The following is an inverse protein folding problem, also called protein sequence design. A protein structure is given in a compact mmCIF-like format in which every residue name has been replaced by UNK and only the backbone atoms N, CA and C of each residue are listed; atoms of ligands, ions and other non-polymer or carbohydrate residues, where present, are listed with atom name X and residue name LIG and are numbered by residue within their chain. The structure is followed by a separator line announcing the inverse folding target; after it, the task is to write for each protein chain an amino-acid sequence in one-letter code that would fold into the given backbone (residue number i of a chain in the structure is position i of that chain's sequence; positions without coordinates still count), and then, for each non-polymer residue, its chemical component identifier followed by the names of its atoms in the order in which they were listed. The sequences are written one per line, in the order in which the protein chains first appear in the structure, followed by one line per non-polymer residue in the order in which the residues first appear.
data_IF_566673012810
#
_entry.id   IF_566673012810
#
_cell.length_a   1.000
_cell.length_b   1.000
_cell.length_c   1.000
_cell.angle_alpha   90.00
_cell.angle_beta   90.00
_cell.angle_gamma   90.00
#
_symmetry.space_group_name_H-M   'P 1'
#
loop_
_entity.id
_entity.type
_entity.pdbx_description
1 polymer ?
#
# COMPACT_ATOMS: atom_id res chain seq x y z
N UNK A 1 -4.59 -11.65 -7.64
CA UNK A 1 -4.91 -11.78 -7.30
C UNK A 1 -5.51 -12.53 -6.48
N UNK A 2 -5.62 -12.77 -6.70
CA UNK A 2 -6.21 -13.20 -5.93
C UNK A 2 -6.50 -13.76 -4.99
N UNK A 3 -6.45 -14.21 -4.72
CA UNK A 3 -6.40 -14.82 -4.05
C UNK A 3 -6.86 -15.92 -3.60
N UNK A 4 -6.73 -17.03 -2.83
CA UNK A 4 -7.56 -17.81 -2.83
C UNK A 4 -7.96 -17.67 -1.34
N UNK A 5 -9.35 -17.46 -0.55
CA UNK A 5 -9.78 -17.64 0.63
C UNK A 5 -10.35 -18.50 1.01
N UNK A 6 -10.38 -19.75 0.62
CA UNK A 6 -10.89 -21.02 0.55
C UNK A 6 -9.46 -21.28 1.51
N UNK A 7 -7.91 -21.19 0.88
CA UNK A 7 -6.46 -21.40 1.71
C UNK A 7 -6.43 -20.69 3.21
N UNK A 8 -7.34 -19.16 3.06
CA UNK A 8 -6.98 -18.71 4.29
C UNK A 8 -7.78 -18.68 5.15
N UNK A 9 -9.15 -19.77 5.02
CA UNK A 9 -9.72 -19.78 6.21
C UNK A 9 -9.22 -20.81 7.45
N UNK A 10 -8.17 -21.48 6.75
CA UNK A 10 -7.64 -22.67 7.87
C UNK A 10 -6.41 -22.62 7.32
N UNK A 11 -6.22 -23.67 6.67
CA UNK A 11 -5.06 -24.51 6.57
C UNK A 11 -4.24 -24.63 4.66
N UNK A 12 -2.84 -24.29 5.30
CA UNK A 12 -2.24 -24.62 6.63
C UNK A 12 -2.52 -22.91 7.46
N UNK A 13 -2.02 -23.51 8.69
CA UNK A 13 -1.88 -21.95 9.92
C UNK A 13 -0.95 -21.47 9.23
N UNK A 14 -1.15 -20.01 9.47
CA UNK A 14 0.02 -19.32 9.31
C UNK A 14 1.39 -19.42 9.72
N UNK A 15 2.50 -19.63 8.68
CA UNK A 15 3.70 -20.06 8.91
C UNK A 15 4.97 -18.74 9.82
N UNK A 16 4.54 -17.76 9.58
CA UNK A 16 4.79 -16.24 10.30
C UNK A 16 4.93 -16.49 11.48
N UNK A 17 5.54 -15.87 12.16
CA UNK A 17 5.21 -16.05 13.99
C UNK A 17 5.59 -14.08 14.17
N UNK A 18 5.05 -13.88 15.33
CA UNK A 18 3.07 -13.99 15.67
C UNK A 18 2.30 -14.56 15.01
N UNK A 19 2.18 -13.78 13.59
CA UNK A 19 0.89 -13.90 12.58
C UNK A 19 1.62 -13.38 11.28
N UNK A 20 1.06 -13.32 10.53
CA UNK A 20 1.23 -12.83 9.01
C UNK A 20 0.86 -11.18 8.83
N UNK A 21 1.78 -10.22 8.10
CA UNK A 21 1.41 -8.73 8.71
C UNK A 21 -0.03 -8.63 7.91
N UNK A 22 -0.40 -7.54 9.11
CA UNK A 22 -1.79 -7.25 9.47
C UNK A 22 -1.33 -5.64 8.67
N UNK A 23 -2.24 -5.46 7.31
CA UNK A 23 -1.89 -3.94 6.35
C UNK A 23 -3.82 -3.38 6.57
N UNK A 24 -3.55 -2.40 7.60
CA UNK A 24 -4.92 -2.05 7.86
C UNK A 24 -5.21 -0.46 7.03
N UNK A 25 -6.55 -0.89 6.51
CA UNK A 25 -6.75 0.16 5.28
C UNK A 25 -7.64 1.14 5.95
N UNK A 26 -8.13 2.35 5.05
CA UNK A 26 -8.93 3.33 5.74
C UNK A 26 -7.95 4.78 5.23
N UNK A 27 -8.68 5.64 5.65
CA UNK A 27 -7.80 6.80 5.52
C UNK A 27 -7.73 7.82 7.00
N UNK A 28 -7.36 8.29 6.89
CA UNK A 28 -6.47 9.60 7.83
C UNK A 28 -7.48 10.42 8.54
N UNK A 29 -7.32 10.35 10.08
CA UNK A 29 -6.69 9.52 10.95
C UNK A 29 -6.96 8.74 10.96
N UNK A 30 -7.96 7.75 11.26
CA UNK A 30 -8.86 6.63 11.80
C UNK A 30 -8.13 5.29 11.58
N UNK A 31 -7.68 5.13 10.71
CA UNK A 31 -7.66 3.69 10.05
C UNK A 31 -5.88 3.92 10.33
N UNK A 32 -4.98 5.17 10.36
CA UNK A 32 -3.74 5.39 10.67
C UNK A 32 -3.53 4.85 12.27
N UNK A 33 -4.52 5.71 12.63
CA UNK A 33 -4.59 5.23 14.17
C UNK A 33 -4.41 3.85 14.71
N UNK A 34 -5.35 3.10 13.79
CA UNK A 34 -5.47 1.48 13.95
C UNK A 34 -4.36 1.01 13.56
N UNK A 35 -3.72 0.86 12.47
CA UNK A 35 -2.25 0.70 11.60
C UNK A 35 -1.42 1.04 13.20
N UNK A 36 -1.11 2.19 13.47
CA UNK A 36 -0.45 2.36 14.92
C UNK A 36 -0.17 1.57 15.96
N UNK A 37 -1.64 1.55 16.35
CA UNK A 37 -2.41 0.29 17.55
C UNK A 37 -2.13 -0.96 17.20
N UNK A 38 -2.07 -1.50 15.98
CA UNK A 38 -2.13 -2.80 15.86
C UNK A 38 -1.63 -3.34 14.85
N UNK A 39 -1.53 -2.50 13.95
CA UNK A 39 -1.07 -2.94 12.40
C UNK A 39 0.42 -3.47 12.34
N UNK A 40 0.52 -3.94 11.02
CA UNK A 40 1.74 -3.90 10.36
C UNK A 40 2.20 -3.17 9.27
N UNK A 41 0.97 -2.42 8.87
CA UNK A 41 0.89 -1.44 7.85
C UNK A 41 -0.04 -0.68 7.59
N UNK A 42 0.00 0.27 7.37
CA UNK A 42 -1.34 1.17 6.22
C UNK A 42 -1.66 1.42 4.90
N UNK A 43 -2.90 1.31 4.37
CA UNK A 43 -2.71 0.94 3.06
C UNK A 43 -3.78 2.13 2.86
N UNK A 44 -3.90 3.44 2.40
CA UNK A 44 -4.76 4.32 2.52
C UNK A 44 -5.03 4.59 1.17
N UNK A 45 -6.20 5.25 0.06
CA UNK A 45 -6.04 5.40 -1.52
C UNK A 45 -5.38 6.64 -1.78
N UNK A 46 -5.20 6.50 -2.70
CA UNK A 46 -4.57 7.72 -3.32
C UNK A 46 -5.06 8.87 -3.14
N UNK A 47 -7.04 8.67 -3.48
CA UNK A 47 -7.55 10.11 -3.59
C UNK A 47 -6.91 11.35 -2.31
N UNK A 48 -6.88 11.54 -1.50
CA UNK A 48 -5.99 11.98 -0.65
C UNK A 48 -4.72 12.53 -0.54
N UNK A 49 -4.26 11.95 -1.34
CA UNK A 49 -2.71 12.36 -1.17
C UNK A 49 -2.50 13.56 -2.48
N UNK A 50 -3.61 13.59 -3.25
CA UNK A 50 -3.60 14.40 -4.15
C UNK A 50 -4.00 15.97 -3.46
N UNK A 51 -4.44 15.76 -1.75
CA UNK A 51 -4.88 17.37 -1.20
C UNK A 51 -3.31 17.51 -0.18
N UNK A 52 -3.17 16.33 0.52
CA UNK A 52 -1.88 16.87 1.54
C UNK A 52 -1.12 15.77 1.81
N UNK A 53 -0.74 14.95 0.83
CA UNK A 53 -0.16 13.81 0.42
C UNK A 53 1.21 13.77 1.77
N UNK A 54 1.87 14.92 1.28
CA UNK A 54 2.83 14.55 2.48
C UNK A 54 3.22 15.07 3.89
N UNK A 55 1.95 15.88 3.90
CA UNK A 55 1.51 16.43 5.60
C UNK A 55 1.01 15.44 5.90
N UNK A 56 0.51 14.36 5.21
CA UNK A 56 -0.46 13.33 6.11
C UNK A 56 0.67 12.34 6.38
N UNK A 57 0.97 12.09 5.37
CA UNK A 57 2.55 10.65 5.84
C UNK A 57 3.17 11.26 6.84
N UNK A 58 3.93 12.60 7.04
CA UNK A 58 4.83 12.79 7.84
C UNK A 58 3.77 12.84 9.57
N UNK A 59 2.63 13.48 9.30
CA UNK A 59 1.46 13.35 10.45
C UNK A 59 1.77 11.88 10.78
N UNK A 60 1.43 10.78 9.92
CA UNK A 60 1.65 9.51 10.43
C UNK A 60 2.68 8.79 10.77
N UNK A 61 3.60 9.61 10.49
CA UNK A 61 5.21 8.83 11.54
C UNK A 61 5.15 9.24 12.91
N UNK A 62 4.85 11.14 12.49
CA UNK A 62 5.08 11.06 14.14
C UNK A 62 4.32 10.93 15.36
N UNK A 63 2.99 10.36 14.40
CA UNK A 63 1.90 9.91 15.48
C UNK A 63 2.65 8.16 16.12
N UNK A 64 3.27 7.78 15.03
CA UNK A 64 3.33 6.11 15.54
C UNK A 64 5.15 6.29 16.23
N UNK A 65 5.72 7.46 15.99
CA UNK A 65 7.15 7.26 17.00
C UNK A 65 6.00 8.13 18.41
N UNK A 66 5.42 8.90 18.59
CA UNK A 66 4.37 9.79 19.59
C UNK A 66 4.01 8.02 20.89
N UNK A 67 3.43 6.99 19.43
CA UNK A 67 2.88 5.82 20.25
C UNK A 67 4.07 4.88 20.64
N UNK A 68 5.23 5.08 20.33
CA UNK A 68 6.71 4.27 20.84
C UNK A 68 6.28 3.62 19.69
N UNK A 69 6.34 3.63 18.53
CA UNK A 69 6.51 3.08 17.66
C UNK A 69 7.32 3.43 16.20
N UNK A 70 8.37 2.15 15.72
CA UNK A 70 9.30 2.78 14.57
C UNK A 70 8.48 2.94 13.41
N UNK A 71 8.59 4.50 12.91
CA UNK A 71 7.77 4.65 12.00
C UNK A 71 8.39 3.55 11.02
N UNK A 72 9.53 3.13 10.38
CA UNK A 72 9.87 2.44 9.31
C UNK A 72 9.44 1.19 9.86
N UNK A 73 8.83 0.54 11.03
CA UNK A 73 8.46 -0.57 10.93
C UNK A 73 6.68 -0.67 10.48
N UNK A 74 6.35 0.51 9.92
CA UNK A 74 5.22 0.51 9.51
C UNK A 74 4.82 0.98 7.81
N UNK A 75 5.06 -0.23 6.60
CA UNK A 75 5.34 0.66 5.40
C UNK A 75 3.74 0.91 5.28
N UNK A 76 3.99 2.01 4.29
CA UNK A 76 2.61 2.76 4.08
C UNK A 76 2.42 2.10 2.34
N UNK A 77 1.37 1.69 1.80
CA UNK A 77 1.09 1.12 0.81
C UNK A 77 0.00 1.87 0.48
N UNK A 78 0.02 2.14 -1.19
CA UNK A 78 -1.38 3.56 -1.74
C UNK A 78 -1.85 2.63 -2.40
N UNK A 79 -3.13 2.51 -2.77
CA UNK A 79 -3.94 1.24 -3.35
C UNK A 79 -4.60 2.55 -4.22
N UNK A 80 -4.93 1.94 -5.37
CA UNK A 80 -5.62 2.35 -6.60
C UNK A 80 -4.72 3.47 -6.86
N UNK A 81 -3.53 3.95 -7.41
CA UNK A 81 -2.35 4.93 -7.68
C UNK A 81 -3.06 4.94 -9.36
N UNK A 82 -2.70 6.12 -9.99
CA UNK A 82 -2.75 5.92 -11.38
C UNK A 82 -1.59 5.13 -11.46
N UNK A 83 -1.85 4.77 -12.82
CA UNK A 83 -0.30 4.43 -13.54
C UNK A 83 0.41 5.23 -14.48
N UNK A 84 0.69 6.25 -13.66
CA UNK A 84 1.31 8.00 -14.46
C UNK A 84 2.91 7.74 -13.79
N UNK A 85 3.63 8.02 -14.69
CA UNK A 85 5.11 8.23 -13.91
C UNK A 85 5.19 9.08 -12.69
N UNK A 86 5.00 10.58 -13.38
CA UNK A 86 4.82 11.26 -12.20
C UNK A 86 4.12 11.57 -10.75
N UNK A 87 2.93 10.32 -10.90
CA UNK A 87 2.60 10.18 -9.53
C UNK A 87 3.43 8.96 -8.85
N UNK A 88 3.46 8.32 -9.72
CA UNK A 88 4.82 7.22 -9.07
C UNK A 88 6.18 7.66 -8.38
N UNK A 89 6.51 8.57 -9.37
CA UNK A 89 7.83 9.22 -8.17
C UNK A 89 7.37 10.23 -7.18
N UNK A 90 6.04 10.61 -7.15
CA UNK A 90 5.76 11.49 -6.32
C UNK A 90 5.81 10.72 -4.67
N UNK A 91 4.68 9.29 -5.29
CA UNK A 91 5.09 8.57 -4.29
C UNK A 91 6.26 8.15 -3.70
N UNK A 92 7.27 7.64 -4.49
CA UNK A 92 8.86 7.81 -3.98
C UNK A 92 9.12 8.68 -3.31
N UNK A 93 8.77 9.79 -4.11
CA UNK A 93 9.32 11.21 -2.60
C UNK A 93 9.41 11.40 -1.66
N UNK A 94 7.43 10.86 -1.46
CA UNK A 94 7.28 11.35 -0.09
C UNK A 94 7.34 9.88 1.02
N UNK A 95 7.67 8.92 0.36
CA UNK A 95 8.21 7.72 1.09
C UNK A 95 7.18 6.83 1.41
N UNK A 96 6.13 6.49 0.17
CA UNK A 96 5.18 5.57 -0.11
C UNK A 96 6.38 4.37 0.02
N UNK A 97 6.13 2.85 0.19
CA UNK A 97 6.76 1.93 0.02
C UNK A 97 6.62 1.37 -0.59
N UNK A 98 4.51 1.19 -1.27
CA UNK A 98 4.25 0.17 -2.37
C UNK A 98 3.06 0.84 -2.64
N UNK A 99 2.85 0.89 -4.28
CA UNK A 99 1.90 1.25 -5.23
C UNK A 99 1.10 0.14 -5.37
N UNK A 100 -0.63 0.20 -5.43
CA UNK A 100 -0.82 -0.92 -6.00
C UNK A 100 -1.84 -0.42 -6.36
N UNK A 101 -1.83 -1.17 -7.82
CA UNK A 101 -2.91 -0.80 -9.26
C UNK A 101 -3.71 -1.60 -9.14
N UNK A 102 -5.21 -1.30 -9.78
CA UNK A 102 -6.30 -1.80 -10.19
C UNK A 102 -6.26 -2.24 -11.05
N UNK A 103 -6.20 -3.44 -11.73
CA UNK A 103 -6.36 -4.42 -12.65
C UNK A 103 -8.08 -4.10 -12.91
N UNK A 104 -8.32 -3.82 -14.52
CA UNK A 104 -9.91 -4.20 -14.77
C UNK A 104 -10.12 -6.14 -14.85
N UNK A 105 -11.30 -6.17 -14.32
CA UNK A 105 -12.00 -7.27 -14.53
C UNK A 105 -12.59 -7.74 -16.19
N UNK A 106 -11.40 -7.74 -16.90
CA UNK A 106 -11.34 -7.61 -18.58
C UNK A 106 -10.91 -9.15 -19.07
N UNK A 107 -11.03 -9.42 -20.03
CA UNK A 107 -10.16 -10.55 -20.64
C UNK A 107 -8.59 -10.12 -21.11
N UNK A 108 -7.98 -11.42 -21.20
CA UNK A 108 -6.48 -11.53 -21.54
C UNK A 108 -5.78 -10.62 -22.28
N UNK A 109 -6.34 -10.10 -23.46
CA UNK A 109 -6.17 -9.20 -24.55
C UNK A 109 -5.86 -7.66 -24.41
N UNK A 110 -7.38 -7.61 -23.03
CA UNK A 110 -7.20 -6.36 -23.03
C UNK A 110 -6.23 -5.46 -21.47
N UNK A 111 -5.88 -7.08 -20.91
CA UNK A 111 -5.13 -7.00 -19.44
C UNK A 111 -3.87 -7.09 -19.52
N UNK A 112 -3.16 -7.89 -21.01
CA UNK A 112 -1.71 -8.23 -21.33
C UNK A 112 -1.06 -6.90 -21.57
N UNK A 113 -2.12 -5.67 -22.07
CA UNK A 113 -1.09 -4.55 -22.41
C UNK A 113 -1.23 -3.76 -20.82
N UNK A 114 -1.83 -3.83 -20.27
CA UNK A 114 -1.40 -2.65 -18.97
C UNK A 114 -0.50 -3.44 -18.16
N UNK A 115 -0.60 -4.77 -18.10
CA UNK A 115 0.60 -5.41 -16.98
C UNK A 115 1.90 -4.84 -17.80
N UNK A 116 2.40 -5.07 -19.31
CA UNK A 116 3.31 -4.74 -20.17
C UNK A 116 3.45 -3.20 -20.04
N UNK A 117 2.70 -2.26 -19.63
CA UNK A 117 2.74 -0.50 -19.40
C UNK A 117 3.48 -0.53 -18.08
N UNK A 118 3.01 -1.39 -16.71
CA UNK A 118 3.65 -1.58 -15.52
C UNK A 118 4.64 -2.02 -15.39
N UNK A 119 4.94 -2.89 -16.22
CA UNK A 119 6.52 -3.41 -15.74
C UNK A 119 7.24 -2.44 -16.22
N UNK A 120 6.89 -1.58 -17.51
CA UNK A 120 7.72 -0.36 -18.40
C UNK A 120 7.97 0.42 -17.17
N UNK A 121 7.02 0.80 -16.50
CA UNK A 121 6.69 1.93 -15.23
C UNK A 121 7.77 1.69 -14.37
N UNK A 122 7.92 0.10 -13.89
CA UNK A 122 8.51 -0.41 -12.65
C UNK A 122 10.05 -0.01 -13.40
N UNK A 123 10.39 -0.39 -14.24
CA UNK A 123 12.09 0.09 -14.97
C UNK A 123 12.23 1.43 -14.90
N UNK A 124 11.15 1.92 -15.16
CA UNK A 124 11.70 3.51 -15.49
C UNK A 124 11.78 4.34 -13.99
N UNK A 125 11.57 3.38 -12.87
CA UNK A 125 11.41 3.75 -11.50
C UNK A 125 12.66 2.93 -10.96
N UNK A 126 13.28 2.34 -12.11
CA UNK A 126 14.63 1.53 -11.46
C UNK A 126 14.50 0.69 -10.04
N UNK A 127 13.17 -0.08 -10.38
CA UNK A 127 13.06 -1.04 -9.23
C UNK A 127 12.43 -2.02 -10.19
#
# INVERSE_FOLDING_TARGET
EFVNFDKMKQWPKPKQTPHPPIIVGGGFPHAARRAIRYGDGWIPRDDWLERDGMGIIEQFRSMAKEAGRDPASLPISVFRVPDNIERLRLCEKIGIDRVVFSLPAEKEDKITPILDRWSELKNQLGG
#
